data_IF_909394775986
#
_entry.id   IF_909394775986
#
_cell.length_a   1.000
_cell.length_b   1.000
_cell.length_c   1.000
_cell.angle_alpha   90.00
_cell.angle_beta   90.00
_cell.angle_gamma   90.00
#
_symmetry.space_group_name_H-M   'P 1'
#
loop_
_entity.id
_entity.type
_entity.pdbx_description
1 polymer ?
#
# COMPACT_ATOMS: atom_id res chain seq x y z
N UNK A 1 -26.96 47.36 -46.91
CA UNK A 1 -25.94 47.46 -46.04
C UNK A 1 -26.16 46.54 -44.55
N UNK A 2 -25.69 44.88 -45.36
CA UNK A 2 -25.83 43.88 -43.88
C UNK A 2 -24.14 43.66 -43.95
N UNK A 3 -23.73 43.80 -42.43
CA UNK A 3 -22.34 43.53 -41.70
C UNK A 3 -22.03 42.25 -41.81
N UNK A 4 -20.62 41.98 -42.27
CA UNK A 4 -20.20 40.73 -42.42
C UNK A 4 -20.04 39.40 -40.73
N UNK A 5 -20.36 38.44 -41.09
CA UNK A 5 -19.95 36.97 -40.30
C UNK A 5 -18.25 37.04 -39.77
N UNK A 6 -18.16 36.94 -39.02
CA UNK A 6 -17.04 36.88 -38.72
C UNK A 6 -16.58 35.64 -37.28
N UNK A 7 -17.05 34.39 -37.75
CA UNK A 7 -16.38 33.79 -36.47
C UNK A 7 -15.60 32.49 -37.20
N UNK A 8 -14.01 32.88 -37.87
CA UNK A 8 -13.08 31.97 -38.01
C UNK A 8 -12.11 31.78 -36.69
N UNK A 9 -12.64 31.32 -35.96
CA UNK A 9 -11.84 30.52 -35.09
C UNK A 9 -11.23 29.03 -34.98
N UNK A 10 -10.31 29.10 -36.36
CA UNK A 10 -9.33 28.87 -37.04
C UNK A 10 -8.06 29.03 -36.26
N UNK A 11 -7.47 28.91 -35.48
CA UNK A 11 -5.58 28.72 -34.84
C UNK A 11 -5.85 27.92 -33.22
N UNK A 12 -5.54 26.36 -33.72
CA UNK A 12 -4.37 25.95 -32.81
C UNK A 12 -3.24 26.90 -32.77
N UNK A 13 -2.70 26.95 -31.81
CA UNK A 13 -1.10 26.35 -31.74
C UNK A 13 -1.05 26.31 -30.27
N UNK A 14 -0.42 24.81 -30.25
CA UNK A 14 0.39 24.88 -29.21
C UNK A 14 0.70 23.45 -29.04
N UNK A 15 0.98 22.47 -30.03
CA UNK A 15 1.63 20.98 -29.62
C UNK A 15 2.99 21.21 -29.70
N UNK A 16 3.57 22.25 -29.16
CA UNK A 16 5.10 22.43 -28.73
C UNK A 16 5.65 22.79 -27.57
N UNK A 17 4.88 22.85 -26.21
CA UNK A 17 5.25 22.85 -25.09
C UNK A 17 5.55 21.70 -24.38
N UNK A 18 5.82 20.59 -24.94
CA UNK A 18 6.26 19.35 -24.11
C UNK A 18 7.46 19.31 -24.11
N UNK A 19 8.72 20.28 -24.41
CA UNK A 19 10.01 19.93 -24.09
C UNK A 19 10.76 21.32 -23.12
N UNK A 20 9.99 22.22 -22.74
CA UNK A 20 10.20 22.81 -21.58
C UNK A 20 10.27 21.79 -20.09
N UNK A 21 11.23 21.35 -19.88
CA UNK A 21 11.44 20.86 -18.30
C UNK A 21 10.74 21.93 -17.58
N UNK A 22 9.97 21.39 -16.69
CA UNK A 22 9.05 22.51 -16.25
C UNK A 22 9.21 23.24 -14.56
N UNK A 23 10.66 24.42 -15.27
CA UNK A 23 11.93 24.12 -14.02
C UNK A 23 10.86 24.65 -13.08
N UNK A 24 9.92 25.31 -13.00
CA UNK A 24 9.70 25.99 -11.84
C UNK A 24 8.66 25.03 -10.94
N UNK A 25 8.17 24.16 -11.80
CA UNK A 25 7.14 22.68 -10.95
C UNK A 25 8.44 21.92 -10.14
N UNK A 26 9.64 21.57 -11.00
CA UNK A 26 10.44 20.46 -10.40
C UNK A 26 10.99 21.30 -9.44
N UNK A 27 11.29 22.41 -9.18
CA UNK A 27 12.04 23.28 -8.04
C UNK A 27 11.06 23.70 -7.02
N UNK A 28 9.90 23.41 -7.29
CA UNK A 28 8.73 23.10 -6.21
C UNK A 28 8.56 21.91 -5.88
N UNK A 29 8.56 21.13 -6.71
CA UNK A 29 8.68 19.50 -6.06
C UNK A 29 9.94 19.08 -5.28
N UNK A 30 11.30 19.55 -6.15
CA UNK A 30 12.42 19.21 -4.87
C UNK A 30 12.54 19.88 -3.86
N UNK A 31 11.84 21.21 -3.70
CA UNK A 31 12.22 21.73 -2.45
C UNK A 31 11.15 21.91 -1.15
N UNK A 32 9.89 21.44 -1.73
CA UNK A 32 8.20 21.67 -0.44
C UNK A 32 8.51 20.75 0.13
N UNK A 33 7.94 20.81 1.67
CA UNK A 33 8.12 20.34 2.28
C UNK A 33 7.36 19.39 2.21
N UNK A 34 7.41 17.62 2.73
CA UNK A 34 6.65 17.00 2.67
C UNK A 34 4.81 17.09 2.66
N UNK A 35 4.96 17.37 3.66
CA UNK A 35 3.59 17.87 4.41
C UNK A 35 2.91 18.98 3.27
N UNK A 36 3.32 20.10 2.29
CA UNK A 36 3.00 20.93 1.59
C UNK A 36 2.53 20.14 0.20
N UNK A 37 3.51 18.92 -0.17
CA UNK A 37 3.27 18.28 -0.99
C UNK A 37 2.38 17.47 -0.68
N UNK A 38 2.09 16.77 -0.14
CA UNK A 38 0.76 16.38 0.22
C UNK A 38 -0.16 16.88 0.48
N UNK A 39 -0.46 18.42 0.84
CA UNK A 39 -1.64 19.22 1.02
C UNK A 39 -1.72 19.69 -0.69
N UNK A 40 -0.89 20.11 -1.30
CA UNK A 40 -1.36 20.45 -2.99
C UNK A 40 -1.58 18.90 -3.67
N UNK A 41 -1.06 17.85 -3.58
CA UNK A 41 -1.50 16.77 -3.99
C UNK A 41 -3.12 16.89 -4.02
N UNK A 42 -3.61 17.10 -2.52
CA UNK A 42 -5.14 16.37 -2.14
C UNK A 42 -5.43 17.19 -3.13
N UNK A 43 -5.34 18.86 -2.39
CA UNK A 43 -6.34 19.86 -2.89
C UNK A 43 -6.37 19.66 -4.56
N UNK A 44 -5.17 19.20 -5.40
CA UNK A 44 -5.33 18.67 -6.65
C UNK A 44 -6.27 18.19 -7.06
N UNK A 45 -6.22 16.63 -6.71
CA UNK A 45 -6.82 15.77 -6.86
C UNK A 45 -8.50 15.66 -6.74
N UNK A 46 -8.46 16.92 -5.41
CA UNK A 46 -10.18 16.78 -5.02
C UNK A 46 -10.74 17.98 -6.14
N UNK A 47 -10.00 18.76 -6.17
CA UNK A 47 -10.22 20.30 -7.41
C UNK A 47 -10.89 19.84 -8.68
N UNK A 48 -10.20 18.80 -9.16
CA UNK A 48 -9.60 18.52 -10.65
C UNK A 48 -10.61 16.93 -11.28
N UNK A 49 -10.94 16.44 -12.63
CA UNK A 49 -11.65 15.92 -12.27
C UNK A 49 -11.10 14.62 -12.29
N UNK A 50 -12.71 13.49 -11.99
CA UNK A 50 -11.82 12.36 -11.55
C UNK A 50 -10.94 10.89 -12.43
N UNK A 51 -10.57 11.71 -13.56
CA UNK A 51 -9.70 11.30 -14.82
C UNK A 51 -8.34 11.54 -14.38
N UNK A 52 -8.42 12.41 -13.30
CA UNK A 52 -6.36 12.91 -12.73
C UNK A 52 -6.37 11.81 -11.78
N UNK A 53 -7.31 11.68 -10.64
CA UNK A 53 -6.91 10.82 -10.03
C UNK A 53 -6.84 9.22 -10.28
N UNK A 54 -7.67 8.75 -11.25
CA UNK A 54 -6.72 8.05 -11.91
C UNK A 54 -5.52 7.68 -12.74
N UNK A 55 -5.07 8.80 -13.17
CA UNK A 55 -3.71 9.08 -14.00
C UNK A 55 -2.67 8.97 -12.85
N UNK A 56 -3.16 10.15 -11.65
CA UNK A 56 -1.85 10.06 -10.20
C UNK A 56 -1.92 8.43 -10.14
N UNK A 57 -3.01 7.61 -9.69
CA UNK A 57 -2.64 6.31 -9.34
C UNK A 57 -1.89 5.49 -9.77
N UNK A 58 -2.67 5.48 -11.65
CA UNK A 58 -1.67 4.81 -12.39
C UNK A 58 -0.10 5.25 -12.43
N UNK A 59 0.29 6.52 -12.07
CA UNK A 59 1.92 6.99 -12.44
C UNK A 59 2.18 6.11 -10.78
N UNK A 60 1.33 6.67 -9.80
CA UNK A 60 2.23 5.48 -8.18
C UNK A 60 2.23 4.35 -9.02
N UNK A 61 1.67 3.76 -9.14
CA UNK A 61 1.48 2.31 -9.60
C UNK A 61 3.29 1.60 -10.23
N UNK A 62 3.13 2.35 -11.24
CA UNK A 62 3.68 2.54 -12.02
C UNK A 62 6.00 3.09 -11.48
N UNK A 63 5.41 3.91 -10.67
CA UNK A 63 6.43 4.14 -9.91
C UNK A 63 6.94 3.08 -8.83
N UNK A 64 5.92 2.46 -8.20
CA UNK A 64 5.93 1.42 -7.42
C UNK A 64 6.74 -0.09 -7.76
N UNK A 65 6.29 -0.44 -9.20
CA UNK A 65 6.78 -2.17 -10.00
C UNK A 65 7.78 -1.82 -10.44
N UNK A 66 8.56 -0.12 -10.92
CA UNK A 66 9.37 -0.36 -11.50
C UNK A 66 10.84 0.61 -10.45
N UNK A 67 10.39 0.96 -9.70
CA UNK A 67 11.41 1.12 -8.20
C UNK A 67 11.43 -0.47 -7.87
N UNK A 68 12.48 -1.11 -7.78
CA UNK A 68 12.85 -2.45 -6.73
C UNK A 68 13.07 -1.16 -5.62
N UNK A 69 11.87 -1.07 -4.83
CA UNK A 69 11.25 -0.47 -3.59
C UNK A 69 12.04 -0.79 -2.66
N UNK A 70 13.05 0.35 -1.86
CA UNK A 70 14.15 -0.37 -1.42
C UNK A 70 14.04 -1.49 -0.78
N UNK A 71 15.00 -2.09 -0.60
CA UNK A 71 15.10 -3.61 -0.35
C UNK A 71 14.43 -3.63 1.73
N UNK A 72 13.73 -4.67 1.22
CA UNK A 72 12.46 -4.42 2.62
C UNK A 72 13.59 -4.65 3.67
N UNK A 73 13.46 -3.38 4.62
CA UNK A 73 14.06 -4.52 6.10
C UNK A 73 14.58 -5.99 6.48
N UNK A 74 15.54 -6.01 6.55
CA UNK A 74 15.59 -7.73 6.48
C UNK A 74 14.79 -8.43 7.48
N UNK A 75 14.00 -9.20 7.41
CA UNK A 75 12.72 -10.02 8.25
C UNK A 75 13.36 -9.91 10.26
N UNK A 76 14.45 -10.22 10.30
CA UNK A 76 14.90 -10.77 11.88
C UNK A 76 15.20 -9.01 11.88
N UNK A 77 14.58 -7.85 11.70
CA UNK A 77 14.89 -6.81 12.46
C UNK A 77 13.63 -6.25 12.46
N UNK A 78 11.95 -6.52 12.33
CA UNK A 78 11.00 -6.49 12.77
C UNK A 78 10.74 -6.00 14.33
N UNK A 79 11.26 -7.05 14.99
CA UNK A 79 10.61 -6.91 16.26
C UNK A 79 12.43 -7.05 17.49
N UNK A 80 12.05 -6.83 17.79
CA UNK A 80 13.90 -6.60 19.13
C UNK A 80 13.20 -7.18 20.72
N UNK A 81 13.68 -8.87 20.51
CA UNK A 81 13.49 -8.85 22.16
C UNK A 81 14.71 -8.58 22.85
N UNK A 82 13.82 -7.90 23.88
CA UNK A 82 15.09 -7.47 24.85
C UNK A 82 15.41 -8.83 25.78
N UNK A 83 16.91 -9.03 26.62
CA UNK A 83 17.03 -10.61 27.01
C UNK A 83 16.60 -10.88 28.48
N UNK A 84 15.38 -9.83 28.83
CA UNK A 84 14.89 -9.96 30.10
C UNK A 84 13.32 -9.58 30.12
N UNK A 85 12.51 -9.37 29.13
CA UNK A 85 11.41 -9.71 28.82
C UNK A 85 11.23 -10.21 27.45
N UNK A 86 10.11 -10.85 27.81
CA UNK A 86 9.28 -11.86 26.88
C UNK A 86 8.28 -11.25 26.36
N UNK A 87 8.87 -9.82 26.03
CA UNK A 87 7.49 -8.97 25.09
C UNK A 87 8.19 -8.28 24.06
N UNK A 88 7.91 -9.21 22.50
CA UNK A 88 8.54 -8.41 21.77
C UNK A 88 8.20 -6.70 21.32
N UNK A 89 9.32 -5.99 20.86
CA UNK A 89 9.27 -4.43 20.61
C UNK A 89 9.25 -4.30 19.44
N UNK A 90 7.93 -3.71 18.37
CA UNK A 90 8.51 -3.15 17.47
C UNK A 90 9.74 -2.20 16.99
N UNK A 91 10.36 -2.48 15.95
CA UNK A 91 11.49 -1.64 15.08
C UNK A 91 10.82 -0.89 14.26
N UNK A 92 11.50 0.31 14.11
CA UNK A 92 11.72 1.04 13.13
C UNK A 92 10.98 0.83 11.44
N UNK A 93 12.04 -0.80 11.88
CA UNK A 93 12.01 -1.11 10.50
C UNK A 93 10.37 -2.08 10.26
N UNK A 94 9.43 -1.88 11.44
CA UNK A 94 8.63 -2.56 11.17
C UNK A 94 7.69 -1.45 10.82
N UNK A 95 7.93 -0.39 11.08
CA UNK A 95 6.82 0.81 10.69
C UNK A 95 7.45 0.90 9.09
N UNK A 96 8.26 1.06 8.85
CA UNK A 96 9.19 1.63 7.21
C UNK A 96 8.73 0.41 6.27
N UNK A 97 8.53 -1.24 6.80
CA UNK A 97 7.98 -1.99 5.78
C UNK A 97 6.05 -2.19 5.89
N UNK A 98 5.52 -1.54 6.61
CA UNK A 98 4.44 -0.90 6.96
C UNK A 98 3.84 -0.22 6.37
N UNK A 99 4.71 0.68 5.93
CA UNK A 99 4.76 2.34 5.17
C UNK A 99 4.60 1.64 3.73
N UNK A 100 5.84 1.08 3.22
CA UNK A 100 5.64 0.25 1.99
C UNK A 100 4.47 -0.29 1.89
N UNK A 101 3.58 -0.89 2.76
CA UNK A 101 2.70 -2.44 2.15
C UNK A 101 1.28 -0.95 2.00
N UNK A 102 0.95 0.11 2.98
CA UNK A 102 -0.07 1.06 2.79
C UNK A 102 0.28 1.62 1.26
N UNK A 103 1.55 1.78 0.58
CA UNK A 103 1.28 2.79 -0.35
C UNK A 103 1.15 1.68 -1.83
N UNK A 104 1.62 0.42 -1.67
CA UNK A 104 1.20 -0.38 -2.35
C UNK A 104 -0.54 -0.84 -2.77
N UNK A 105 -1.08 -0.95 -1.78
CA UNK A 105 -2.87 -1.31 -1.30
C UNK A 105 -3.20 0.13 -1.40
N UNK A 106 -2.92 1.28 -1.15
CA UNK A 106 -3.39 2.95 -1.45
C UNK A 106 -2.57 2.96 -2.96
N UNK A 107 -2.03 2.68 -3.98
CA UNK A 107 -1.54 2.48 -5.18
C UNK A 107 -2.69 1.61 -6.11
N UNK A 108 -3.41 0.97 -5.21
CA UNK A 108 -4.69 -0.13 -6.08
C UNK A 108 -3.74 -1.30 -6.50
N UNK A 109 -2.59 -2.07 -5.97
CA UNK A 109 -1.67 -3.20 -5.60
C UNK A 109 -2.19 -3.75 -4.47
N UNK A 110 -2.90 -4.34 -4.28
CA UNK A 110 -3.63 -5.10 -3.08
C UNK A 110 -3.04 -6.44 -3.21
N UNK A 111 -2.92 -7.17 -4.33
CA UNK A 111 -2.57 -8.47 -4.67
C UNK A 111 -0.73 -8.49 -4.20
N UNK A 112 -0.33 -7.55 -4.82
CA UNK A 112 1.19 -7.13 -4.32
C UNK A 112 1.90 -6.99 -2.44
N UNK A 113 0.56 -6.42 -1.95
CA UNK A 113 1.09 -6.08 -0.56
C UNK A 113 0.77 -7.62 -0.02
N UNK A 114 0.38 -7.97 -0.42
CA UNK A 114 0.40 -9.48 -0.05
C UNK A 114 1.35 -10.37 0.36
N UNK A 115 2.18 -10.16 -0.15
CA UNK A 115 3.41 -10.74 -0.18
C UNK A 115 4.29 -9.96 1.24
N UNK A 116 4.15 -8.75 1.43
CA UNK A 116 4.86 -7.98 2.70
C UNK A 116 4.02 -8.70 3.73
N UNK A 117 2.90 -8.13 3.84
CA UNK A 117 2.03 -9.11 5.20
C UNK A 117 2.30 -10.74 5.34
N UNK A 118 2.66 -11.10 4.48
CA UNK A 118 3.31 -12.92 4.52
C UNK A 118 4.43 -12.77 5.21
N UNK A 119 5.55 -12.32 4.57
CA UNK A 119 6.80 -12.02 5.40
C UNK A 119 6.61 -11.36 6.70
N UNK A 120 5.79 -10.73 6.76
CA UNK A 120 5.92 -9.82 8.21
C UNK A 120 5.09 -10.74 9.36
N UNK A 121 4.01 -11.33 9.09
CA UNK A 121 3.44 -12.57 9.85
C UNK A 121 4.05 -13.62 10.09
N UNK A 122 5.20 -14.00 8.87
CA UNK A 122 6.21 -15.09 9.39
C UNK A 122 7.24 -14.75 10.40
N UNK A 123 7.82 -13.41 10.04
CA UNK A 123 8.69 -12.75 11.00
C UNK A 123 8.27 -12.83 12.38
N UNK A 124 6.53 -12.54 12.26
CA UNK A 124 6.20 -12.81 13.96
C UNK A 124 6.06 -14.32 14.64
N UNK A 125 6.43 -15.38 13.65
CA UNK A 125 6.29 -17.05 14.04
C UNK A 125 7.32 -17.07 15.40
N UNK A 126 7.07 -17.57 16.41
CA UNK A 126 7.85 -18.05 17.82
C UNK A 126 7.95 -16.54 18.34
N UNK A 127 7.47 -15.92 18.26
CA UNK A 127 7.37 -14.39 19.45
C UNK A 127 5.98 -14.69 20.14
N UNK A 128 6.26 -14.71 21.37
CA UNK A 128 5.12 -14.38 22.80
C UNK A 128 5.21 -12.94 22.56
N UNK A 129 3.26 -12.80 23.21
CA UNK A 129 3.46 -11.13 23.26
C UNK A 129 2.48 -10.84 24.56
N UNK A 130 2.29 -9.96 25.45
CA UNK A 130 1.00 -9.84 26.42
C UNK A 130 0.27 -8.95 25.56
N UNK A 131 -1.27 -8.97 26.15
CA UNK A 131 -2.19 -8.39 24.93
C UNK A 131 -2.35 -7.21 25.46
N UNK A 132 -1.45 -6.33 26.47
CA UNK A 132 -0.90 -4.60 26.30
C UNK A 132 0.31 -4.39 26.18
N UNK A 133 1.13 -5.35 25.22
CA UNK A 133 2.13 -4.97 25.24
C UNK A 133 2.63 -4.02 23.43
N UNK A 134 3.51 -3.54 23.12
CA UNK A 134 3.85 -2.64 22.16
C UNK A 134 3.88 -4.05 21.10
N UNK A 135 4.21 -5.11 20.98
CA UNK A 135 3.73 -5.93 19.83
C UNK A 135 2.29 -6.01 19.79
N UNK A 136 1.88 -6.06 20.74
CA UNK A 136 -0.22 -6.38 20.47
C UNK A 136 -0.75 -5.12 19.96
N UNK A 137 -0.26 -4.45 20.21
CA UNK A 137 -0.70 -2.76 19.32
C UNK A 137 -0.51 -2.82 18.05
N UNK A 138 0.66 -3.36 17.95
CA UNK A 138 1.21 -2.96 16.50
C UNK A 138 0.53 -4.36 15.69
N UNK A 139 0.19 -5.39 16.18
CA UNK A 139 -0.65 -6.42 15.30
C UNK A 139 -1.81 -6.18 14.98
N UNK A 140 -2.51 -5.41 15.93
CA UNK A 140 -3.46 -4.24 15.74
C UNK A 140 -3.89 -3.85 14.57
N UNK A 141 -2.84 -2.95 14.20
CA UNK A 141 -2.81 -2.12 13.37
C UNK A 141 -2.43 -3.17 12.02
N UNK A 142 -1.44 -4.26 11.90
CA UNK A 142 -1.36 -4.80 11.08
C UNK A 142 -2.17 -5.91 10.42
N UNK A 143 -3.31 -5.93 10.93
CA UNK A 143 -4.78 -6.72 11.10
C UNK A 143 -5.77 -5.38 10.56
N UNK A 144 -5.72 -4.56 10.67
CA UNK A 144 -6.55 -3.73 9.92
C UNK A 144 -5.81 -3.29 8.81
N UNK A 145 -4.40 -2.67 8.55
CA UNK A 145 -4.02 -2.36 7.13
C UNK A 145 -4.23 -4.19 6.49
N UNK A 146 -3.83 -5.20 6.63
CA UNK A 146 -4.20 -6.32 5.74
C UNK A 146 -5.79 -6.58 5.44
N UNK A 147 -6.68 -5.93 6.05
CA UNK A 147 -8.37 -5.76 6.22
C UNK A 147 -8.18 -4.88 4.81
N UNK A 148 -7.20 -3.41 4.77
CA UNK A 148 -7.23 -2.17 3.65
C UNK A 148 -6.73 -3.22 2.46
N UNK A 149 -5.99 -3.95 2.89
CA UNK A 149 -4.91 -4.63 1.35
C UNK A 149 -6.11 -5.79 0.77
N UNK A 150 -6.85 -6.39 1.44
CA UNK A 150 -8.02 -7.22 1.03
C UNK A 150 -9.02 -6.39 0.13
N UNK A 151 -9.45 -5.26 0.76
CA UNK A 151 -10.20 -4.67 -0.17
C UNK A 151 -9.81 -4.26 -1.27
N UNK A 152 -8.59 -3.79 -1.34
CA UNK A 152 -7.92 -3.01 -1.86
C UNK A 152 -7.95 -4.10 -3.54
N UNK A 153 -7.42 -5.67 -3.22
CA UNK A 153 -7.13 -6.46 -3.73
C UNK A 153 -8.50 -6.75 -4.55
N UNK A 154 -9.68 -6.71 -3.82
CA UNK A 154 -10.72 -7.22 -4.32
C UNK A 154 -11.06 -6.47 -5.78
N UNK A 155 -10.91 -5.02 -5.08
CA UNK A 155 -11.09 -3.51 -6.15
C UNK A 155 -10.54 -4.17 -7.69
N UNK A 156 -8.98 -4.04 -7.60
CA UNK A 156 -7.91 -4.72 -8.07
C UNK A 156 -8.21 -5.59 -9.08
N UNK A 157 -9.05 -6.69 -8.59
CA UNK A 157 -9.44 -8.00 -9.36
C UNK A 157 -10.93 -7.92 -10.24
N UNK A 158 -11.71 -6.80 -9.26
CA UNK A 158 -12.74 -6.39 -10.11
C UNK A 158 -12.73 -5.64 -11.34
N UNK A 159 -11.68 -4.71 -10.97
CA UNK A 159 -11.62 -3.84 -12.58
C UNK A 159 -10.83 -4.33 -13.63
N UNK A 160 -10.34 -5.61 -13.30
CA UNK A 160 -9.61 -6.26 -14.10
C UNK A 160 -8.34 -6.02 -14.22
N UNK A 161 -7.66 -5.46 -13.27
CA UNK A 161 -6.18 -5.37 -13.00
C UNK A 161 -5.58 -6.42 -11.96
N UNK A 162 -6.12 -7.35 -11.40
CA UNK A 162 -5.47 -8.64 -11.27
C UNK A 162 -4.40 -9.35 -11.87
N UNK A 163 -4.33 -8.90 -13.32
CA UNK A 163 -3.51 -9.81 -14.02
C UNK A 163 -3.88 -11.17 -14.17
N UNK A 164 -2.77 -12.12 -14.23
CA UNK A 164 -3.05 -13.74 -14.19
C UNK A 164 -3.23 -14.19 -12.90
N UNK A 165 -5.12 -14.63 -13.13
CA UNK A 165 -5.76 -14.93 -11.67
C UNK A 165 -5.37 -16.16 -11.22
N UNK A 166 -4.17 -16.74 -11.95
CA UNK A 166 -3.47 -17.89 -11.02
C UNK A 166 -2.45 -17.40 -10.66
N UNK A 167 -1.90 -16.20 -10.41
CA UNK A 167 -1.25 -16.10 -10.00
C UNK A 167 -1.48 -14.80 -8.81
N UNK A 168 -2.86 -14.44 -9.09
CA UNK A 168 -3.27 -13.75 -7.71
C UNK A 168 -4.11 -15.02 -7.10
N UNK A 169 -4.29 -16.14 -7.43
CA UNK A 169 -4.98 -16.83 -6.48
C UNK A 169 -3.77 -17.36 -5.32
N UNK A 170 -2.51 -17.65 -6.07
CA UNK A 170 -0.93 -18.25 -5.61
C UNK A 170 -0.97 -16.91 -4.49
N UNK A 171 -1.09 -15.88 -4.93
CA UNK A 171 -0.94 -14.99 -3.46
C UNK A 171 -1.88 -14.70 -2.39
N UNK A 172 -3.10 -15.12 -2.47
CA UNK A 172 -4.09 -15.03 -1.73
C UNK A 172 -3.54 -16.42 -1.03
N UNK A 173 -3.57 -17.53 -1.39
CA UNK A 173 -3.00 -18.99 -0.63
C UNK A 173 -1.75 -18.21 0.17
N UNK A 174 -1.16 -17.74 -0.41
CA UNK A 174 0.04 -17.55 0.25
C UNK A 174 0.07 -16.69 1.88
N UNK A 175 -0.93 -15.49 1.66
CA UNK A 175 -1.74 -14.89 2.47
C UNK A 175 -2.30 -15.78 3.58
N UNK A 176 -3.02 -16.78 3.35
CA UNK A 176 -3.58 -17.74 4.25
C UNK A 176 -2.70 -18.99 5.11
N UNK A 177 -1.95 -19.15 4.36
CA UNK A 177 -0.97 -19.95 4.67
C UNK A 177 -0.35 -19.16 5.63
N UNK A 178 0.34 -18.11 5.68
CA UNK A 178 1.10 -17.27 6.42
C UNK A 178 0.16 -17.10 7.58
N UNK A 179 -1.30 -16.66 7.92
CA UNK A 179 -2.31 -16.46 8.66
C UNK A 179 -2.41 -17.50 9.47
N UNK A 180 -2.79 -18.87 8.73
CA UNK A 180 -2.51 -20.06 9.64
C UNK A 180 -1.50 -20.58 9.96
N UNK A 181 -0.52 -20.51 9.49
CA UNK A 181 0.92 -20.79 10.22
C UNK A 181 1.40 -19.88 11.62
N UNK A 182 0.76 -18.29 11.82
CA UNK A 182 0.44 -17.75 12.85
C UNK A 182 -0.43 -18.37 14.06
N UNK A 183 -1.80 -18.38 13.02
CA UNK A 183 -2.96 -19.51 14.39
C UNK A 183 -2.89 -20.42 15.05
N UNK A 184 -1.53 -21.35 14.71
CA UNK A 184 -1.53 -22.68 15.35
C UNK A 184 -0.59 -22.50 15.90
N UNK A 185 0.64 -21.53 15.36
CA UNK A 185 2.17 -21.00 16.38
C UNK A 185 1.31 -20.43 17.86
N UNK A 186 0.49 -19.34 17.52
CA UNK A 186 -0.10 -18.83 18.41
C UNK A 186 -0.79 -19.55 19.85
N UNK A 187 -1.42 -20.83 19.15
CA UNK A 187 -2.68 -21.53 19.73
C UNK A 187 -1.20 -22.38 20.72
N UNK A 188 -0.74 -22.92 20.24
CA UNK A 188 0.36 -23.77 20.81
C UNK A 188 1.25 -22.90 21.86
N UNK A 189 0.94 -21.87 22.42
CA UNK A 189 1.57 -21.23 23.56
C UNK A 189 0.48 -20.68 24.50
N UNK A 190 -0.97 -21.01 23.96
CA UNK A 190 -2.09 -20.33 24.70
C UNK A 190 -1.73 -18.73 24.73
N UNK A 191 -1.82 -18.12 23.36
CA UNK A 191 -1.98 -16.91 23.14
C UNK A 191 -3.12 -17.14 22.62
N UNK A 192 -3.62 -15.39 22.35
CA UNK A 192 -4.82 -14.62 21.58
C UNK A 192 -4.27 -14.38 19.97
N UNK A 193 -5.03 -15.20 19.15
CA UNK A 193 -4.50 -14.57 17.60
C UNK A 193 -4.91 -13.33 17.22
N UNK A 194 -3.92 -12.47 16.48
CA UNK A 194 -3.88 -11.17 16.90
C UNK A 194 -4.51 -10.59 15.07
N UNK A 195 -4.63 -11.50 14.11
CA UNK A 195 -5.19 -11.11 13.34
C UNK A 195 -6.80 -11.62 12.81
N UNK A 196 -7.54 -11.79 13.61
CA UNK A 196 -8.65 -12.38 13.46
C UNK A 196 -9.88 -11.57 12.12
N UNK A 197 -9.51 -10.39 12.55
CA UNK A 197 -10.34 -9.61 11.28
C UNK A 197 -10.17 -9.80 9.88
N UNK A 198 -8.50 -10.11 9.83
CA UNK A 198 -8.18 -9.99 8.14
C UNK A 198 -8.51 -11.74 7.91
N UNK A 199 -7.88 -12.52 8.60
CA UNK A 199 -8.49 -14.15 8.92
C UNK A 199 -10.09 -14.17 8.17
N UNK A 200 -10.84 -13.82 9.02
CA UNK A 200 -12.45 -13.95 9.25
C UNK A 200 -12.65 -13.13 7.75
N UNK A 201 -12.13 -12.13 7.41
CA UNK A 201 -12.36 -11.14 5.81
C UNK A 201 -11.82 -11.89 4.70
N UNK A 202 -10.77 -12.49 4.92
CA UNK A 202 -10.36 -13.67 3.95
C UNK A 202 -10.91 -14.71 3.78
N UNK A 203 -11.82 -15.29 4.60
CA UNK A 203 -12.20 -16.43 4.67
C UNK A 203 -13.66 -16.80 3.48
N UNK A 204 -14.57 -15.14 4.12
CA UNK A 204 -15.55 -14.81 3.55
C UNK A 204 -15.00 -14.62 1.80
N UNK A 205 -14.38 -14.38 1.54
CA UNK A 205 -13.59 -14.12 0.46
C UNK A 205 -13.23 -15.20 -0.87
N UNK A 206 -14.37 -15.44 -1.47
CA UNK A 206 -14.22 -16.98 -2.45
C UNK A 206 -13.96 -15.91 -3.95
N UNK A 207 -12.53 -16.28 -3.64
CA UNK A 207 -11.49 -16.21 -4.28
C UNK A 207 -10.53 -17.37 -4.90
#
# INVERSE_FOLDING_TARGET
MPAPSSDAFNRSPDSRSLNHVNLMVDSFIANARVEDLRATVRILLSSMPPSTAQAFTKAARSRLSSSNASPLPHPQFLFYLDGGVDDPTPTAGLYDILAHARALYGAGMGLTSFGVFASIIRTALGLRWTSFGAAAEAFAVIDGDMCQAIQSSKEEIDSGRGGDLDIARAKVADLRAALKESSDAVSRWGGDFPFDRAAATLDVWKF
#
